data_IF_178824969485
#
_entry.id   IF_178824969485
#
_cell.length_a   1.000
_cell.length_b   1.000
_cell.length_c   1.000
_cell.angle_alpha   90.00
_cell.angle_beta   90.00
_cell.angle_gamma   90.00
#
_symmetry.space_group_name_H-M   'P 1'
#
loop_
_entity.id
_entity.type
_entity.pdbx_description
1 polymer ?
#
# COMPACT_ATOMS: atom_id res chain seq x y z
N UNK A 1 -15.20 4.49 -5.14
CA UNK A 1 -14.30 4.13 -4.44
C UNK A 1 -14.37 4.96 -3.22
N UNK A 2 -13.70 6.50 -2.90
CA UNK A 2 -13.59 6.85 -1.96
C UNK A 2 -15.08 6.88 -1.16
N UNK A 3 -16.20 7.36 -1.75
CA UNK A 3 -17.33 7.01 -0.73
C UNK A 3 -17.67 5.98 -0.22
N UNK A 4 -17.95 4.86 -1.45
CA UNK A 4 -17.55 3.51 -0.54
C UNK A 4 -17.21 2.92 0.48
N UNK A 5 -15.08 3.92 0.33
CA UNK A 5 -14.55 3.31 1.61
C UNK A 5 -15.50 4.35 3.17
N UNK A 6 -15.88 5.53 2.89
CA UNK A 6 -16.37 6.21 4.09
C UNK A 6 -17.42 5.27 4.65
N UNK A 7 -18.49 4.94 3.46
CA UNK A 7 -19.66 4.11 3.58
C UNK A 7 -19.52 2.89 4.07
N UNK A 8 -18.46 2.43 4.38
CA UNK A 8 -18.08 1.11 5.03
C UNK A 8 -17.10 1.43 6.42
N UNK A 9 -17.14 2.39 6.97
CA UNK A 9 -16.50 3.07 8.70
C UNK A 9 -15.64 2.47 8.45
N UNK A 10 -14.39 2.27 7.40
CA UNK A 10 -13.42 1.48 7.71
C UNK A 10 -12.53 2.56 8.58
N UNK A 11 -11.80 1.86 9.59
CA UNK A 11 -10.88 3.03 10.57
C UNK A 11 -9.18 2.33 10.19
N UNK A 12 -8.64 3.73 10.27
CA UNK A 12 -7.01 3.33 10.48
C UNK A 12 -6.83 2.02 11.06
N UNK A 13 -6.15 0.68 10.66
CA UNK A 13 -5.86 -0.53 11.97
C UNK A 13 -4.16 -0.36 11.90
N UNK A 14 -3.44 0.95 11.89
CA UNK A 14 -2.31 1.25 12.42
C UNK A 14 -2.16 1.58 13.90
N UNK A 15 -3.36 1.58 14.71
CA UNK A 15 -3.31 2.22 15.78
C UNK A 15 -3.86 3.76 15.85
N UNK A 16 -4.11 4.69 14.90
CA UNK A 16 -4.84 6.05 15.15
C UNK A 16 -6.31 5.77 15.51
N UNK A 17 -6.39 4.89 14.38
CA UNK A 17 -8.28 4.70 14.03
C UNK A 17 -9.20 5.49 13.82
N UNK A 18 -8.11 6.73 13.02
CA UNK A 18 -8.94 7.49 12.09
C UNK A 18 -9.51 6.90 11.00
N UNK A 19 -10.76 7.64 10.72
CA UNK A 19 -11.79 7.37 9.48
C UNK A 19 -11.00 7.23 8.24
N UNK A 20 -10.71 6.10 7.16
CA UNK A 20 -9.96 6.01 6.06
C UNK A 20 -10.73 6.73 5.02
N UNK A 21 -11.76 6.79 4.75
CA UNK A 21 -11.91 7.22 3.50
C UNK A 21 -12.33 9.20 3.75
N UNK A 22 -12.41 9.28 5.22
CA UNK A 22 -12.64 10.65 5.76
C UNK A 22 -10.53 11.12 4.80
N UNK A 23 -9.88 10.42 5.34
CA UNK A 23 -7.91 10.76 5.59
C UNK A 23 -8.25 11.04 3.98
N UNK A 24 -8.62 9.98 2.88
CA UNK A 24 -8.45 9.94 1.81
C UNK A 24 -9.26 11.43 1.18
N UNK A 25 -10.30 11.86 1.26
CA UNK A 25 -11.18 13.19 0.79
C UNK A 25 -10.21 14.40 1.07
N UNK A 26 -9.44 14.41 1.81
CA UNK A 26 -8.63 15.57 1.96
C UNK A 26 -6.96 15.83 0.96
N UNK A 27 -7.39 14.73 0.54
CA UNK A 27 -6.14 14.85 -0.58
C UNK A 27 -6.86 15.89 -1.76
N UNK A 28 -5.88 17.32 -2.31
CA UNK A 28 -6.50 18.12 -3.31
C UNK A 28 -6.34 17.45 -4.61
N UNK A 29 -7.66 17.17 -4.96
CA UNK A 29 -7.93 16.70 -6.58
C UNK A 29 -7.36 17.44 -7.74
N UNK A 30 -7.46 18.83 -7.43
CA UNK A 30 -7.39 20.41 -8.22
C UNK A 30 -5.56 20.30 -8.68
N UNK A 31 -5.23 19.46 -7.44
CA UNK A 31 -3.78 19.78 -7.82
C UNK A 31 -2.95 18.96 -8.64
N UNK A 32 -2.02 19.94 -9.24
CA UNK A 32 -0.95 19.49 -10.53
C UNK A 32 -0.32 18.37 -9.82
N UNK A 33 -0.45 18.59 -8.57
CA UNK A 33 1.39 17.68 -7.88
C UNK A 33 0.84 16.27 -7.98
N UNK A 34 2.60 16.05 -8.03
CA UNK A 34 2.44 14.31 -7.72
C UNK A 34 1.82 13.88 -6.31
N UNK A 35 0.88 12.97 -6.19
CA UNK A 35 0.14 12.28 -5.49
C UNK A 35 1.26 10.83 -5.02
N UNK A 36 1.40 10.60 -4.10
CA UNK A 36 2.56 9.27 -3.54
C UNK A 36 1.21 8.76 -2.37
N UNK A 37 1.44 7.09 -2.89
CA UNK A 37 0.50 6.22 -1.58
C UNK A 37 1.88 5.70 -0.50
N UNK A 38 1.74 5.74 1.10
CA UNK A 38 2.40 5.30 1.50
C UNK A 38 2.15 4.38 1.93
N UNK A 39 2.36 3.12 2.33
CA UNK A 39 2.31 2.01 3.26
C UNK A 39 2.67 1.32 4.24
N UNK A 40 2.33 1.74 5.27
CA UNK A 40 3.15 1.40 6.67
C UNK A 40 2.72 0.06 6.76
N UNK A 41 3.79 -0.52 7.06
CA UNK A 41 4.60 -2.23 7.22
C UNK A 41 6.07 -2.13 8.10
N UNK A 42 5.91 -1.50 9.18
CA UNK A 42 6.83 -1.42 10.19
C UNK A 42 6.17 -1.80 11.38
N UNK A 43 5.56 -3.26 11.46
CA UNK A 43 5.11 -3.63 12.51
C UNK A 43 5.87 -3.30 13.55
N UNK A 44 6.77 -2.73 14.10
CA UNK A 44 7.24 -2.67 15.07
C UNK A 44 6.84 -2.35 16.83
N UNK A 45 5.74 -2.56 16.71
CA UNK A 45 5.00 -2.39 18.30
C UNK A 45 5.37 -3.60 18.63
N UNK A 46 5.50 -4.10 20.20
CA UNK A 46 6.34 -5.18 20.63
C UNK A 46 4.60 -5.99 20.75
N UNK A 47 4.73 -7.11 20.89
CA UNK A 47 3.19 -7.82 20.59
C UNK A 47 2.24 -7.89 19.63
N UNK A 48 3.34 -6.90 18.39
CA UNK A 48 2.27 -7.06 16.98
C UNK A 48 2.88 -7.88 16.14
N UNK A 49 1.88 -9.02 15.73
CA UNK A 49 1.96 -10.04 14.75
C UNK A 49 0.72 -10.79 13.94
N UNK A 50 0.22 -9.42 13.04
CA UNK A 50 -0.79 -9.06 12.41
C UNK A 50 -0.74 -9.01 10.91
N UNK A 51 0.77 -8.21 10.42
CA UNK A 51 0.94 -7.53 8.84
C UNK A 51 1.61 -8.75 8.70
N UNK A 52 2.57 -9.20 9.15
CA UNK A 52 4.29 -10.09 9.35
C UNK A 52 3.43 -11.20 8.41
N UNK A 53 2.55 -12.19 9.09
CA UNK A 53 2.16 -13.21 8.64
C UNK A 53 0.62 -13.27 7.21
N UNK A 54 0.25 -12.01 7.15
CA UNK A 54 -0.23 -11.21 5.95
C UNK A 54 0.13 -11.47 4.55
N UNK A 55 1.63 -10.29 4.94
CA UNK A 55 2.57 -10.12 3.87
C UNK A 55 3.60 -11.15 3.20
N UNK A 56 3.43 -12.45 4.49
CA UNK A 56 4.38 -14.29 4.32
C UNK A 56 3.12 -14.93 3.29
N UNK A 57 2.21 -14.99 3.68
CA UNK A 57 1.14 -15.87 3.20
C UNK A 57 0.83 -15.20 2.06
N UNK A 58 -0.08 -14.16 1.99
CA UNK A 58 -0.66 -13.38 0.73
C UNK A 58 -0.46 -11.84 0.69
N UNK A 59 0.87 -11.83 0.40
CA UNK A 59 0.83 -10.66 -0.58
C UNK A 59 0.43 -9.38 -1.20
N UNK A 60 -0.25 -10.78 -2.59
CA UNK A 60 -1.12 -9.93 -3.51
C UNK A 60 -2.05 -9.21 -2.81
N UNK A 61 -2.86 -9.66 -1.81
CA UNK A 61 -3.54 -8.89 -1.06
C UNK A 61 -3.25 -7.51 -1.02
N UNK A 62 -2.26 -7.25 -0.11
CA UNK A 62 -1.71 -6.02 0.49
C UNK A 62 -1.89 -5.17 -1.60
N UNK A 63 -1.08 -5.83 -2.65
CA UNK A 63 -0.77 -5.18 -3.47
C UNK A 63 -1.96 -5.25 -4.25
N UNK A 64 -3.23 -5.37 -4.67
CA UNK A 64 -4.35 -5.22 -4.89
C UNK A 64 -4.89 -3.83 -4.20
N UNK A 65 -4.80 -4.06 -2.85
CA UNK A 65 -5.02 -3.10 -2.10
C UNK A 65 -4.51 -1.83 -2.11
N UNK A 66 -3.22 -1.78 -2.54
CA UNK A 66 -2.45 -1.05 -3.06
C UNK A 66 -2.78 -0.09 -4.56
N UNK A 67 -2.99 -0.81 -4.88
CA UNK A 67 -3.82 -0.18 -6.19
C UNK A 67 -4.93 0.54 -6.22
N UNK A 68 -6.23 -0.31 -5.78
CA UNK A 68 -7.06 0.30 -4.64
C UNK A 68 -7.06 1.73 -4.56
N UNK A 69 -6.28 1.80 -3.52
CA UNK A 69 -5.94 3.27 -2.42
C UNK A 69 -5.35 3.99 -3.76
N UNK A 70 -4.62 3.97 -4.46
CA UNK A 70 -3.91 4.64 -5.60
C UNK A 70 -5.36 5.32 -6.36
N UNK A 71 -5.46 4.64 -7.09
CA UNK A 71 -6.60 4.92 -7.72
C UNK A 71 -7.96 5.73 -7.10
N UNK A 72 -8.14 5.75 -6.17
CA UNK A 72 -9.05 6.10 -5.42
C UNK A 72 -8.46 7.61 -5.26
N UNK A 73 -7.45 7.77 -4.66
CA UNK A 73 -6.59 8.91 -4.62
C UNK A 73 -5.72 9.90 -6.33
N UNK A 74 -5.61 9.16 -7.09
CA UNK A 74 -4.95 9.34 -7.95
C UNK A 74 -3.47 9.11 -7.93
N UNK A 75 -2.91 8.80 -7.25
CA UNK A 75 -1.34 8.41 -7.12
C UNK A 75 -1.05 7.40 -8.38
N UNK A 76 -0.09 8.03 -8.63
CA UNK A 76 0.79 7.09 -9.74
C UNK A 76 2.44 6.25 -9.23
N UNK A 77 2.31 6.54 -7.97
CA UNK A 77 3.37 5.95 -7.24
C UNK A 77 3.04 5.67 -5.85
N UNK A 78 3.72 4.46 -5.29
CA UNK A 78 3.27 3.77 -3.80
C UNK A 78 4.93 3.41 -3.73
N UNK A 79 4.81 3.57 -2.33
CA UNK A 79 5.73 2.86 -1.47
C UNK A 79 5.49 2.07 -0.59
N UNK A 80 5.96 1.26 -0.44
CA UNK A 80 5.88 -0.05 1.26
C UNK A 80 7.20 0.10 1.76
N UNK A 81 6.69 0.65 3.10
CA UNK A 81 8.14 0.50 3.73
C UNK A 81 8.33 -0.54 4.58
N UNK A 82 8.67 -1.56 4.78
CA UNK A 82 8.63 -2.58 5.75
C UNK A 82 9.91 -2.73 6.84
N UNK A 83 9.91 -2.83 7.85
CA UNK A 83 10.60 -2.81 8.55
C UNK A 83 12.13 -3.71 8.34
N UNK A 84 13.66 -3.71 8.47
CA UNK A 84 14.46 -4.26 7.98
C UNK A 84 14.75 -5.67 8.76
N UNK A 85 14.01 -6.35 9.40
CA UNK A 85 14.27 -7.39 10.19
C UNK A 85 13.61 -8.77 9.67
N UNK A 86 12.72 -8.10 8.79
CA UNK A 86 12.17 -9.53 8.45
C UNK A 86 12.14 -9.54 6.79
N UNK A 87 13.67 -10.56 6.57
CA UNK A 87 13.63 -10.60 5.28
C UNK A 87 13.73 -11.70 4.54
N UNK A 88 12.89 -12.89 5.39
CA UNK A 88 11.52 -13.83 4.54
C UNK A 88 10.75 -12.85 3.63
N UNK A 89 9.87 -12.07 4.47
CA UNK A 89 8.45 -11.27 4.10
C UNK A 89 8.82 -10.10 2.82
N UNK A 90 10.39 -9.73 3.49
CA UNK A 90 11.39 -8.74 2.19
C UNK A 90 11.07 -9.02 1.01
N UNK A 91 11.65 -10.71 1.21
CA UNK A 91 12.11 -11.44 -0.23
C UNK A 91 10.35 -11.98 -1.04
N UNK A 92 9.69 -12.19 0.07
CA UNK A 92 8.50 -12.57 -0.79
C UNK A 92 7.10 -11.50 -0.96
N UNK A 93 7.27 -10.10 -0.74
CA UNK A 93 6.38 -8.84 -1.23
C UNK A 93 7.70 -8.69 -2.47
N UNK A 94 8.59 -8.53 -2.68
CA UNK A 94 9.49 -8.37 -3.78
C UNK A 94 8.81 -9.40 -5.11
N UNK A 95 9.39 -10.77 -4.84
CA UNK A 95 9.12 -11.41 -5.82
C UNK A 95 6.88 -11.32 -5.88
N UNK A 96 6.48 -10.75 -5.02
CA UNK A 96 5.08 -10.81 -5.50
C UNK A 96 4.66 -9.63 -6.04
N UNK A 97 5.81 -8.59 -5.72
CA UNK A 97 5.37 -6.94 -6.94
C UNK A 97 5.94 -7.72 -8.41
N UNK A 98 7.33 -8.46 -8.51
CA UNK A 98 7.71 -8.55 -9.88
C UNK A 98 6.58 -9.15 -10.26
N UNK A 99 6.21 -10.43 -9.86
CA UNK A 99 4.94 -11.30 -10.60
C UNK A 99 3.30 -10.17 -10.79
N UNK A 100 3.30 -9.58 -9.99
CA UNK A 100 2.09 -8.68 -10.48
C UNK A 100 2.57 -7.49 -11.87
N UNK A 101 3.51 -7.19 -11.79
CA UNK A 101 4.07 -6.60 -12.67
C UNK A 101 4.65 -7.03 -14.40
N UNK A 102 4.91 -8.63 -14.32
CA UNK A 102 4.77 -9.62 -15.38
C UNK A 102 3.35 -10.02 -15.81
N UNK A 103 2.67 -10.22 -14.81
CA UNK A 103 0.92 -10.49 -15.15
C UNK A 103 0.48 -9.53 -15.61
N UNK A 104 1.17 -7.98 -16.05
CA UNK A 104 0.44 -6.78 -15.63
C UNK A 104 -0.66 -5.86 -14.80
N UNK A 105 -0.99 -6.42 -14.06
CA UNK A 105 -1.72 -5.67 -12.93
C UNK A 105 -1.14 -4.56 -11.86
N UNK A 106 0.65 -4.04 -12.70
CA UNK A 106 1.36 -2.53 -12.27
C UNK A 106 2.17 -2.46 -13.23
N UNK A 107 2.58 -1.29 -13.15
CA UNK A 107 3.45 -0.68 -14.76
C UNK A 107 2.11 0.33 -15.46
N UNK A 108 2.71 0.26 -16.51
CA UNK A 108 2.03 1.27 -17.39
C UNK A 108 0.28 0.29 -18.19
N UNK A 109 -0.37 1.52 -18.28
CA UNK A 109 -1.61 0.95 -18.78
C UNK A 109 -2.39 -0.32 -18.11
N UNK A 110 -2.44 -0.19 -16.92
CA UNK A 110 -2.63 -1.33 -16.20
C UNK A 110 -3.98 -2.25 -16.81
N UNK A 111 -3.99 -3.13 -17.26
CA UNK A 111 -5.07 -3.82 -18.12
C UNK A 111 -5.95 -2.67 -19.38
N UNK A 112 -5.18 -2.13 -19.93
CA UNK A 112 -5.83 -1.51 -20.93
C UNK A 112 -6.97 -0.06 -20.45
N UNK A 113 -6.47 0.29 -18.66
CA UNK A 113 -7.43 1.13 -18.86
C UNK A 113 -6.90 2.42 -18.25
N UNK A 114 -5.77 2.79 -19.18
CA UNK A 114 -5.13 4.53 -19.05
C UNK A 114 -4.72 5.09 -17.70
N UNK A 115 -4.82 3.67 -16.22
CA UNK A 115 -3.85 3.93 -15.10
C UNK A 115 -2.55 3.22 -15.22
N UNK A 116 -1.87 4.27 -14.64
CA UNK A 116 -0.50 3.57 -14.53
C UNK A 116 -0.07 3.91 -12.86
N UNK A 117 0.83 2.70 -12.48
CA UNK A 117 1.06 2.75 -10.77
C UNK A 117 2.53 1.81 -11.26
N UNK A 118 3.30 2.51 -10.44
CA UNK A 118 4.53 2.21 -9.84
C UNK A 118 4.89 1.73 -8.14
N UNK A 119 5.13 0.30 -8.04
CA UNK A 119 5.31 0.38 -6.77
C UNK A 119 6.55 -0.18 -6.14
N UNK A 120 7.25 0.47 -4.92
CA UNK A 120 8.63 0.39 -4.51
C UNK A 120 8.79 0.08 -3.23
N UNK A 121 9.14 -1.09 -2.87
CA UNK A 121 9.48 -2.06 -1.91
C UNK A 121 10.77 -1.32 -0.80
N UNK A 122 10.85 -1.17 -0.14
CA UNK A 122 11.59 -0.30 0.73
C UNK A 122 11.96 -0.96 2.30
N UNK A 123 13.10 -1.53 2.52
CA UNK A 123 13.51 -2.20 3.77
C UNK A 123 13.79 -0.93 4.93
N UNK A 124 13.34 -0.88 5.84
CA UNK A 124 14.03 0.11 7.16
C UNK A 124 15.19 -0.34 7.15
N UNK A 125 15.88 0.06 8.40
CA UNK A 125 17.28 0.06 8.62
C UNK A 125 17.42 -0.26 11.07
N UNK A 126 15.73 -0.71 10.95
CA UNK A 126 15.86 -1.38 12.25
C UNK A 126 15.72 -0.21 13.33
N UNK A 127 14.88 0.70 12.94
CA UNK A 127 14.27 1.90 13.76
C UNK A 127 12.62 2.10 14.14
N UNK A 128 12.34 1.97 15.44
CA UNK A 128 10.89 2.03 15.55
C UNK A 128 10.07 3.60 15.50
N UNK A 129 10.89 4.52 15.46
CA UNK A 129 10.38 5.66 15.00
C UNK A 129 10.34 6.30 13.75
#
# INVERSE_FOLDING_TARGET
VIETVKDSGLRGRGGAGFPTGTKWSFIDRNSAKPRYLVINADESEPGTCKDMPLLLNTPHFLIEGAVIAAYAIGARHAFIYLRGEVVGVLRRLRAAVAEAYEAGYLGHNILGSGYDLDVIVHAGAGAYI
#
